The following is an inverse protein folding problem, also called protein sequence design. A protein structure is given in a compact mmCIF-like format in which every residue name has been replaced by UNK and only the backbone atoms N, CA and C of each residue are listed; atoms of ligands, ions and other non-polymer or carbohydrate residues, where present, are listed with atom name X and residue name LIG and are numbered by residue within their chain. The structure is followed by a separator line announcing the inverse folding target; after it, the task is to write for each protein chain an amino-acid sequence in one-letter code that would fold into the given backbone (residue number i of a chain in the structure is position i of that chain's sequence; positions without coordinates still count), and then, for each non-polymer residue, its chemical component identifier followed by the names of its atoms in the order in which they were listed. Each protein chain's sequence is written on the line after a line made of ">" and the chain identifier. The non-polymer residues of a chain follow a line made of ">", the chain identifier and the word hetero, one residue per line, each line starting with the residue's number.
data_IF_983219949352
#
_entry.id   IF_983219949352
#
_cell.length_a   1.000
_cell.length_b   1.000
_cell.length_c   1.000
_cell.angle_alpha   90.00
_cell.angle_beta   90.00
_cell.angle_gamma   90.00
#
_symmetry.space_group_name_H-M   'P 1'
#
loop_
_entity.id
_entity.type
_entity.pdbx_description
1 polymer ?
#
# COMPACT_ATOMS: atom_id res chain seq x y z
N UNK A 1 -15.62 -28.73 40.24
CA UNK A 1 -14.84 -29.06 39.17
C UNK A 1 -14.84 -29.23 37.62
N UNK A 2 -16.02 -29.82 37.33
CA UNK A 2 -16.25 -29.48 35.94
C UNK A 2 -16.55 -28.65 35.28
N UNK A 3 -17.11 -27.49 36.01
CA UNK A 3 -18.29 -26.48 35.90
C UNK A 3 -16.79 -25.12 35.71
N UNK A 4 -15.78 -25.13 36.20
CA UNK A 4 -14.87 -24.60 36.37
C UNK A 4 -13.89 -24.92 35.02
N UNK A 5 -13.71 -25.67 34.70
CA UNK A 5 -12.91 -26.54 33.50
C UNK A 5 -14.26 -26.27 31.82
N UNK A 6 -15.24 -26.12 32.12
CA UNK A 6 -16.08 -25.55 30.87
C UNK A 6 -16.09 -23.88 30.96
N UNK A 7 -15.94 -23.22 31.72
CA UNK A 7 -15.98 -22.25 31.87
C UNK A 7 -14.45 -21.92 31.50
N UNK A 8 -13.32 -22.72 31.49
CA UNK A 8 -12.09 -22.15 31.28
C UNK A 8 -11.74 -22.54 29.21
N UNK A 9 -12.31 -23.48 28.99
CA UNK A 9 -12.73 -24.23 27.68
C UNK A 9 -13.44 -22.92 26.94
N UNK A 10 -14.39 -22.77 27.43
CA UNK A 10 -15.55 -20.69 26.71
C UNK A 10 -14.49 -20.04 26.71
N UNK A 11 -13.81 -19.17 27.88
CA UNK A 11 -13.26 -18.71 27.50
C UNK A 11 -11.67 -18.40 26.58
N UNK A 12 -11.50 -19.67 26.61
CA UNK A 12 -10.42 -19.43 25.70
C UNK A 12 -10.59 -19.63 24.34
N UNK A 13 -11.64 -20.45 24.37
CA UNK A 13 -12.44 -19.94 22.61
C UNK A 13 -12.66 -18.90 22.16
N UNK A 14 -13.38 -17.67 23.19
CA UNK A 14 -13.88 -16.80 22.99
C UNK A 14 -12.39 -15.76 22.84
N UNK A 15 -11.18 -16.22 23.60
CA UNK A 15 -10.03 -15.20 23.01
C UNK A 15 -9.37 -15.95 21.78
N UNK A 16 -9.47 -17.26 21.48
CA UNK A 16 -9.11 -17.41 20.40
C UNK A 16 -10.18 -16.88 19.17
N UNK A 17 -11.38 -16.66 19.09
CA UNK A 17 -12.06 -16.18 18.14
C UNK A 17 -11.82 -14.66 17.96
N UNK A 18 -11.75 -14.00 19.45
CA UNK A 18 -11.20 -12.34 19.59
C UNK A 18 -9.57 -12.43 18.47
N UNK A 19 -8.68 -13.35 18.32
CA UNK A 19 -7.48 -13.21 18.27
C UNK A 19 -7.40 -13.31 16.51
N UNK A 20 -8.15 -14.30 15.90
CA UNK A 20 -8.74 -14.71 14.92
C UNK A 20 -9.21 -13.16 14.50
N UNK A 21 -10.21 -12.90 14.84
CA UNK A 21 -10.83 -11.68 14.55
C UNK A 21 -9.53 -10.43 14.29
N UNK A 22 -8.82 -10.03 15.29
CA UNK A 22 -7.68 -8.79 15.04
C UNK A 22 -6.78 -9.32 14.11
N UNK A 23 -6.58 -10.78 13.83
CA UNK A 23 -5.71 -10.98 13.14
C UNK A 23 -6.18 -10.50 11.52
N UNK A 24 -7.78 -11.30 11.09
CA UNK A 24 -8.64 -10.29 9.84
C UNK A 24 -8.81 -9.02 9.44
N UNK A 25 -8.76 -8.52 10.82
CA UNK A 25 -8.66 -7.11 10.67
C UNK A 25 -7.07 -6.55 10.59
N UNK A 26 -6.47 -6.76 10.44
CA UNK A 26 -4.79 -6.61 10.47
C UNK A 26 -4.62 -6.98 9.18
N UNK A 27 -4.72 -8.49 8.59
CA UNK A 27 -4.59 -8.19 7.16
C UNK A 27 -5.48 -7.56 6.06
N UNK A 28 -6.98 -7.00 6.56
CA UNK A 28 -7.68 -6.07 5.46
C UNK A 28 -7.10 -4.95 5.57
N UNK A 29 -6.73 -4.50 6.83
CA UNK A 29 -5.76 -3.08 6.65
C UNK A 29 -4.22 -3.64 6.02
N UNK A 30 -3.29 -4.62 5.99
CA UNK A 30 -2.48 -4.39 5.32
C UNK A 30 -2.91 -4.32 3.73
N UNK A 31 -3.69 -4.78 3.33
CA UNK A 31 -4.20 -5.49 1.99
C UNK A 31 -4.75 -4.03 1.24
N UNK A 32 -5.48 -3.21 2.49
CA UNK A 32 -5.89 -1.89 1.69
C UNK A 32 -4.23 -0.72 1.60
N UNK A 33 -3.70 -0.86 2.61
CA UNK A 33 -2.07 -0.03 2.60
C UNK A 33 -1.24 -0.41 1.17
N UNK A 34 -1.30 -1.79 1.11
CA UNK A 34 -0.94 -2.09 -0.05
C UNK A 34 -1.49 -1.41 -1.73
N UNK A 35 -2.54 -1.99 -1.76
CA UNK A 35 -3.84 -1.21 -2.93
C UNK A 35 -3.46 0.48 -2.71
N UNK A 36 -3.25 0.89 -1.98
CA UNK A 36 -3.06 2.25 -1.52
C UNK A 36 -2.26 2.91 -1.98
N UNK A 37 -1.18 2.18 -1.89
CA UNK A 37 0.30 2.01 -2.28
C UNK A 37 0.40 1.74 -3.45
N UNK A 38 -0.22 1.41 -4.19
CA UNK A 38 -0.12 1.13 -5.88
C UNK A 38 -0.62 1.97 -6.49
N UNK A 39 -2.18 2.24 -6.09
CA UNK A 39 -2.76 3.48 -6.69
C UNK A 39 -2.16 4.69 -6.85
N UNK A 40 -1.76 4.84 -5.57
CA UNK A 40 -0.78 6.39 -5.70
C UNK A 40 0.50 6.17 -5.97
N UNK A 41 0.90 5.49 -6.59
CA UNK A 41 2.26 5.08 -7.30
C UNK A 41 1.74 4.80 -9.12
N UNK A 42 0.97 4.24 -9.23
CA UNK A 42 0.09 4.43 -10.57
C UNK A 42 -0.35 5.77 -10.88
N UNK A 43 -1.14 6.61 -9.80
CA UNK A 43 -1.27 8.24 -9.81
C UNK A 43 -0.48 9.03 -10.27
N UNK A 44 0.61 8.80 -9.63
CA UNK A 44 2.04 9.68 -9.52
C UNK A 44 2.79 9.21 -10.65
N UNK A 45 2.53 8.31 -11.61
CA UNK A 45 3.66 7.79 -13.13
C UNK A 45 2.50 8.36 -13.82
N UNK A 46 1.25 8.54 -13.84
CA UNK A 46 0.32 9.03 -15.20
C UNK A 46 0.83 10.36 -14.79
N UNK A 47 1.05 11.00 -14.16
CA UNK A 47 1.47 12.30 -13.80
C UNK A 47 2.96 12.99 -13.82
N UNK A 48 3.79 11.99 -13.98
CA UNK A 48 5.54 11.80 -14.16
C UNK A 48 5.86 11.41 -15.31
N UNK A 49 5.78 12.20 -16.23
CA UNK A 49 6.23 11.02 -17.47
C UNK A 49 7.69 11.81 -17.20
N UNK A 50 8.75 10.63 -17.78
CA UNK A 50 10.33 11.03 -17.93
C UNK A 50 10.10 12.14 -19.77
N UNK A 51 10.74 12.73 -20.12
CA UNK A 51 10.80 13.07 -21.24
C UNK A 51 12.27 13.26 -21.70
N UNK A 52 12.01 13.23 -23.28
CA UNK A 52 13.29 13.19 -23.88
C UNK A 52 13.20 14.51 -24.62
N UNK A 53 13.85 15.42 -25.02
CA UNK A 53 13.20 16.20 -25.75
C UNK A 53 15.04 16.79 -26.19
N UNK A 54 15.00 17.31 -27.36
CA UNK A 54 16.54 17.58 -28.18
C UNK A 54 16.03 19.43 -28.31
N UNK A 55 16.60 20.31 -27.45
CA UNK A 55 16.55 21.77 -28.11
C UNK A 55 18.02 21.91 -28.21
N UNK A 56 17.92 22.99 -28.84
CA UNK A 56 18.75 23.86 -29.19
C UNK A 56 19.16 24.75 -28.16
N UNK A 57 20.30 25.18 -28.23
CA UNK A 57 21.10 25.61 -26.87
C UNK A 57 22.60 25.70 -27.19
N UNK A 58 22.81 27.58 -27.36
CA UNK A 58 24.01 27.64 -28.03
C UNK A 58 24.61 27.58 -28.95
N UNK A 59 23.73 27.61 -30.35
CA UNK A 59 23.97 26.80 -31.67
C UNK A 59 24.05 25.17 -31.83
N UNK A 60 23.82 24.24 -30.74
CA UNK A 60 23.95 23.12 -31.04
C UNK A 60 22.91 21.92 -30.39
N UNK A 61 22.44 21.12 -30.79
CA UNK A 61 21.19 20.20 -30.61
C UNK A 61 21.53 19.74 -28.74
N UNK A 62 21.30 20.07 -28.02
CA UNK A 62 21.41 19.06 -26.42
C UNK A 62 20.57 18.18 -26.61
N UNK A 63 20.88 17.03 -25.86
CA UNK A 63 19.73 15.97 -25.39
C UNK A 63 19.07 16.14 -23.86
N UNK A 64 17.86 16.82 -23.91
CA UNK A 64 18.01 17.08 -22.13
C UNK A 64 16.88 15.88 -22.04
N UNK A 65 17.02 15.52 -20.60
CA UNK A 65 16.51 14.47 -19.71
C UNK A 65 15.49 15.48 -18.65
N UNK A 66 14.25 15.20 -18.94
CA UNK A 66 13.72 16.26 -18.03
C UNK A 66 12.17 15.71 -17.45
N UNK A 67 11.76 15.57 -16.23
CA UNK A 67 10.82 15.27 -15.71
C UNK A 67 9.88 16.36 -15.87
N UNK A 68 8.45 15.78 -16.70
CA UNK A 68 7.22 16.86 -16.51
C UNK A 68 6.29 16.51 -15.95
N UNK A 69 5.94 16.79 -15.77
CA UNK A 69 4.57 17.06 -14.22
C UNK A 69 3.24 17.47 -15.47
N UNK A 70 2.41 16.65 -15.08
CA UNK A 70 1.06 16.98 -15.44
C UNK A 70 -0.09 17.27 -14.32
N UNK A 71 -0.06 18.63 -14.50
CA UNK A 71 -1.33 18.88 -13.16
C UNK A 71 -2.71 18.74 -13.48
#
# INVERSE_FOLDING_TARGET
>A
NDQAETLRAELNHLYNIAGYGSMIALVNHLVSAIDAGFTTRSYNRRHMQLTYDRRYVNGERVNMFGIRMYW
#
